data_IF_393569692123
#
_entry.id   IF_393569692123
#
_cell.length_a   1.000
_cell.length_b   1.000
_cell.length_c   1.000
_cell.angle_alpha   90.00
_cell.angle_beta   90.00
_cell.angle_gamma   90.00
#
_symmetry.space_group_name_H-M   'P 1'
#
loop_
_entity.id
_entity.type
_entity.pdbx_description
1 polymer ?
#
# COMPACT_ATOMS: atom_id res chain seq x y z
N UNK A 1 -23.65 9.28 0.65
CA UNK A 1 -23.38 10.31 -0.83
C UNK A 1 -23.40 9.07 -2.07
N UNK A 2 -24.36 8.76 -2.83
CA UNK A 2 -23.97 7.92 -3.72
C UNK A 2 -22.70 8.18 -4.42
N UNK A 3 -21.93 7.59 -5.14
CA UNK A 3 -20.55 7.71 -6.13
C UNK A 3 -21.36 8.47 -7.18
N UNK A 4 -22.48 8.14 -7.79
CA UNK A 4 -23.22 9.00 -8.98
C UNK A 4 -23.67 10.30 -8.51
N UNK A 5 -24.14 10.67 -7.25
CA UNK A 5 -23.72 12.10 -6.67
C UNK A 5 -22.69 12.72 -6.36
N UNK A 6 -21.34 12.10 -5.77
CA UNK A 6 -20.11 12.68 -6.08
C UNK A 6 -19.66 13.12 -7.38
N UNK A 7 -19.94 11.98 -8.16
CA UNK A 7 -19.53 12.17 -9.70
C UNK A 7 -20.20 13.22 -10.20
N UNK A 8 -21.42 13.67 -10.04
CA UNK A 8 -22.29 14.19 -10.54
C UNK A 8 -22.08 15.84 -10.21
N UNK A 9 -21.84 16.08 -8.71
CA UNK A 9 -21.72 17.08 -7.79
C UNK A 9 -19.64 17.53 -8.67
N UNK A 10 -19.36 16.49 -8.72
CA UNK A 10 -17.95 16.60 -9.67
C UNK A 10 -18.39 17.59 -10.85
N UNK A 11 -18.88 17.03 -11.50
CA UNK A 11 -19.16 17.38 -12.91
C UNK A 11 -19.72 18.36 -13.25
N UNK A 12 -20.77 19.28 -12.10
CA UNK A 12 -21.36 20.18 -11.99
C UNK A 12 -20.74 21.29 -11.37
N UNK A 13 -19.24 21.00 -10.92
CA UNK A 13 -18.86 21.87 -10.73
C UNK A 13 -18.89 22.75 -9.08
N UNK A 14 -19.20 21.72 -8.08
CA UNK A 14 -19.50 21.93 -6.75
C UNK A 14 -18.16 21.11 -6.37
N UNK A 15 -17.48 20.47 -6.52
CA UNK A 15 -16.49 20.30 -5.90
C UNK A 15 -15.24 20.51 -6.82
N UNK A 16 -14.51 22.18 -6.32
CA UNK A 16 -14.02 22.98 -6.82
C UNK A 16 -12.04 22.30 -7.11
N UNK A 17 -11.94 21.62 -6.02
CA UNK A 17 -10.60 20.74 -6.03
C UNK A 17 -10.84 19.54 -5.66
N UNK A 18 -9.92 18.03 -6.50
CA UNK A 18 -9.77 16.81 -5.81
C UNK A 18 -8.23 16.51 -5.57
N UNK A 19 -7.44 17.03 -4.21
CA UNK A 19 -6.13 16.50 -4.05
C UNK A 19 -6.44 15.06 -3.75
N UNK A 20 -5.66 14.25 -4.32
CA UNK A 20 -5.10 12.85 -3.94
C UNK A 20 -3.89 12.50 -3.36
N UNK A 21 -3.41 12.18 -2.48
CA UNK A 21 -2.44 11.77 -1.61
C UNK A 21 -1.94 10.60 -1.79
N UNK A 22 -1.56 9.71 -2.39
CA UNK A 22 -1.35 8.75 -2.47
C UNK A 22 0.04 7.76 -3.23
N UNK A 23 0.50 6.44 -3.10
CA UNK A 23 1.26 5.91 -3.71
C UNK A 23 1.15 5.65 -4.91
N UNK A 24 2.03 6.05 -6.06
CA UNK A 24 1.99 5.90 -7.77
C UNK A 24 1.50 4.92 -8.10
N UNK A 25 1.64 3.49 -7.63
CA UNK A 25 0.95 2.19 -7.44
C UNK A 25 -0.73 2.21 -7.67
N UNK A 26 -1.34 2.50 -6.35
CA UNK A 26 -2.45 2.56 -6.25
C UNK A 26 -3.54 3.54 -7.06
N UNK A 27 -2.87 4.74 -7.22
CA UNK A 27 -3.36 5.45 -8.09
C UNK A 27 -3.83 5.32 -9.68
N UNK A 28 -2.95 4.16 -9.82
CA UNK A 28 -3.62 3.71 -11.78
C UNK A 28 -4.77 3.01 -11.42
N UNK A 29 -4.91 1.86 -10.37
CA UNK A 29 -6.15 1.22 -10.73
C UNK A 29 -7.73 1.87 -10.58
N UNK A 30 -7.39 3.14 -9.06
CA UNK A 30 -8.33 3.79 -8.84
C UNK A 30 -8.90 5.04 -9.87
N UNK A 31 -7.60 5.47 -10.72
CA UNK A 31 -7.74 6.32 -11.56
C UNK A 31 -8.39 5.19 -13.12
N UNK A 32 -7.82 4.51 -13.05
CA UNK A 32 -8.44 3.91 -14.27
C UNK A 32 -10.57 3.14 -14.14
N UNK A 33 -10.36 3.10 -13.11
CA UNK A 33 -11.72 2.35 -12.90
C UNK A 33 -12.82 4.27 -12.46
N UNK A 34 -11.96 5.02 -11.90
CA UNK A 34 -12.70 6.70 -12.67
C UNK A 34 -12.84 7.20 -13.99
N UNK A 35 -11.80 6.66 -14.63
CA UNK A 35 -11.36 6.99 -16.55
C UNK A 35 -12.48 6.22 -16.86
N UNK A 36 -12.73 4.91 -16.44
CA UNK A 36 -14.14 4.02 -17.07
C UNK A 36 -15.75 4.73 -16.79
N UNK A 37 -15.71 5.27 -15.74
CA UNK A 37 -17.18 6.13 -14.61
C UNK A 37 -17.05 7.24 -15.59
N UNK A 38 -16.06 7.95 -15.75
CA UNK A 38 -16.09 9.27 -16.36
C UNK A 38 -16.26 8.95 -17.91
N UNK A 39 -15.98 8.00 -18.29
CA UNK A 39 -16.29 8.02 -19.89
C UNK A 39 -17.72 7.45 -20.27
N UNK A 40 -18.87 7.07 -18.97
CA UNK A 40 -19.72 7.26 -19.29
C UNK A 40 -21.01 9.10 -19.04
N UNK A 41 -19.98 9.51 -19.05
CA UNK A 41 -20.29 11.06 -18.90
C UNK A 41 -19.08 12.07 -19.05
N UNK A 42 -19.57 11.79 -20.35
CA UNK A 42 -18.76 13.36 -21.66
C UNK A 42 -17.83 14.30 -20.99
N UNK A 43 -16.02 13.92 -21.32
CA UNK A 43 -15.57 15.10 -21.54
C UNK A 43 -15.13 16.18 -21.47
N UNK A 44 -15.04 16.49 -20.10
CA UNK A 44 -14.43 17.38 -19.56
C UNK A 44 -13.15 17.33 -17.94
N UNK A 45 -12.31 16.07 -18.02
CA UNK A 45 -11.20 16.00 -17.30
C UNK A 45 -9.70 15.53 -17.83
N UNK A 46 -9.92 15.66 -19.20
CA UNK A 46 -8.66 14.82 -19.71
C UNK A 46 -7.60 15.77 -20.22
N UNK A 47 -7.08 16.93 -19.42
CA UNK A 47 -5.82 17.38 -20.30
C UNK A 47 -4.48 17.14 -19.91
N UNK A 48 -4.23 16.76 -17.96
CA UNK A 48 -2.48 16.73 -18.08
C UNK A 48 -2.57 15.04 -18.04
N UNK A 49 -1.59 14.62 -18.55
CA UNK A 49 -0.74 13.45 -17.88
C UNK A 49 -0.27 12.94 -16.48
N UNK A 50 -0.53 11.49 -16.60
CA UNK A 50 -0.07 11.10 -15.43
C UNK A 50 0.56 11.48 -14.55
N UNK A 51 2.06 12.17 -15.36
CA UNK A 51 3.42 12.31 -14.82
C UNK A 51 3.04 13.60 -14.21
N UNK A 52 2.49 14.20 -15.27
CA UNK A 52 2.38 15.79 -14.87
C UNK A 52 1.22 16.32 -13.09
N UNK A 53 0.58 15.37 -12.89
CA UNK A 53 -0.61 15.11 -11.61
C UNK A 53 0.34 15.19 -10.64
N UNK A 54 1.57 14.26 -10.62
CA UNK A 54 2.97 13.77 -9.65
C UNK A 54 3.44 15.11 -9.63
N UNK A 55 4.29 15.09 -10.66
CA UNK A 55 4.72 16.51 -10.59
C UNK A 55 4.77 17.56 -9.50
N UNK A 56 3.03 17.79 -10.20
CA UNK A 56 2.53 18.99 -9.56
C UNK A 56 1.94 18.98 -7.84
N UNK A 57 2.55 17.40 -7.92
CA UNK A 57 2.25 16.69 -5.98
C UNK A 57 2.91 17.00 -5.24
N UNK A 58 4.67 17.56 -5.45
CA UNK A 58 5.50 17.57 -4.77
C UNK A 58 5.86 18.59 -3.76
N UNK A 59 6.53 18.72 -3.01
CA UNK A 59 6.53 20.08 -1.98
C UNK A 59 6.87 21.31 -2.70
N UNK A 60 7.35 21.16 -3.90
CA UNK A 60 8.02 22.91 -4.54
C UNK A 60 6.54 23.24 -5.32
N UNK A 61 5.85 22.05 -5.82
CA UNK A 61 4.49 22.71 -6.38
C UNK A 61 3.29 23.09 -5.33
N UNK A 62 3.54 22.31 -4.41
CA UNK A 62 2.75 22.71 -3.41
C UNK A 62 2.76 23.89 -2.65
N UNK A 63 4.03 24.58 -2.76
CA UNK A 63 4.01 26.12 -1.91
C UNK A 63 3.37 27.42 -2.58
N UNK A 64 2.32 26.74 -3.85
CA UNK A 64 1.74 27.55 -4.53
C UNK A 64 0.19 27.20 -4.24
N UNK A 65 -0.17 26.41 -3.39
CA UNK A 65 -1.42 25.71 -2.81
C UNK A 65 -1.30 26.90 -1.58
N UNK A 66 -2.88 27.32 -1.33
CA UNK A 66 -3.36 28.42 -0.19
C UNK A 66 -3.55 27.67 1.28
N UNK A 67 -3.31 26.12 0.86
CA UNK A 67 -2.91 24.97 1.98
C UNK A 67 -1.53 24.41 2.46
N UNK A 68 -0.77 25.81 1.74
CA UNK A 68 1.06 25.32 1.96
C UNK A 68 1.32 25.25 3.39
N UNK A 69 1.38 26.46 3.93
CA UNK A 69 1.17 26.76 5.22
C UNK A 69 1.13 25.13 6.23
N UNK A 70 -0.64 25.00 6.34
CA UNK A 70 -1.12 24.27 7.08
C UNK A 70 -0.39 22.97 6.86
N UNK A 71 -0.07 22.31 5.31
CA UNK A 71 0.86 21.42 5.60
C UNK A 71 1.89 20.59 5.76
N UNK A 72 2.86 22.08 5.56
CA UNK A 72 4.43 22.32 6.09
C UNK A 72 4.16 21.62 7.69
N UNK A 73 3.18 22.24 8.46
CA UNK A 73 3.09 21.59 9.53
C UNK A 73 3.31 20.17 10.08
N UNK A 74 2.93 19.41 8.71
CA UNK A 74 2.36 17.81 8.86
C UNK A 74 3.31 17.08 7.61
N UNK A 75 4.71 18.04 7.51
CA UNK A 75 5.81 17.40 6.81
C UNK A 75 5.99 16.47 7.34
N UNK A 76 6.34 16.25 7.97
CA UNK A 76 6.90 15.06 9.33
C UNK A 76 5.87 13.32 9.11
N UNK A 77 4.45 13.78 8.92
CA UNK A 77 3.68 12.73 8.90
C UNK A 77 3.45 11.98 6.82
N UNK A 78 4.46 12.83 6.27
CA UNK A 78 3.86 12.69 4.88
C UNK A 78 5.32 12.59 4.38
N UNK A 79 5.93 11.62 4.53
CA UNK A 79 7.63 11.38 3.75
C UNK A 79 7.76 10.84 2.75
N UNK A 80 8.10 11.93 1.91
CA UNK A 80 8.84 11.28 0.88
C UNK A 80 9.27 10.05 0.28
N UNK A 81 10.31 9.37 0.99
CA UNK A 81 10.95 8.31 1.32
C UNK A 81 10.22 7.31 2.51
N UNK A 82 10.37 6.30 2.25
CA UNK A 82 9.60 5.29 3.35
C UNK A 82 10.75 5.78 4.60
N UNK A 83 10.46 6.01 5.91
CA UNK A 83 11.04 6.22 6.91
C UNK A 83 12.28 4.97 7.33
N UNK A 84 13.58 5.10 7.77
CA UNK A 84 14.29 3.90 7.70
C UNK A 84 14.69 3.53 9.24
N UNK A 85 13.06 3.56 9.88
CA UNK A 85 13.30 2.73 11.23
C UNK A 85 11.79 2.00 11.74
N UNK A 86 11.96 1.11 12.15
CA UNK A 86 10.72 0.24 12.30
C UNK A 86 9.80 1.45 13.23
N UNK A 87 8.72 1.38 13.01
CA UNK A 87 7.42 2.01 13.70
C UNK A 87 7.41 1.80 15.47
N UNK A 88 7.55 3.15 15.61
CA UNK A 88 7.15 3.06 17.60
C UNK A 88 6.21 2.29 17.59
N UNK A 89 6.46 1.71 18.88
CA UNK A 89 5.48 0.59 19.54
C UNK A 89 4.21 1.58 20.05
N UNK A 90 3.28 1.01 19.56
CA UNK A 90 1.60 2.02 19.80
C UNK A 90 0.66 0.77 20.49
N UNK A 91 1.77 0.10 21.38
CA UNK A 91 0.75 -1.10 21.96
C UNK A 91 -0.51 -1.54 20.96
N UNK A 92 0.02 -1.63 19.83
CA UNK A 92 -0.88 -2.26 18.84
C UNK A 92 -0.08 -3.16 18.05
N UNK A 93 0.03 -4.29 17.96
CA UNK A 93 0.93 -5.21 17.08
C UNK A 93 -0.02 -6.14 16.43
N UNK A 94 0.78 -6.89 15.30
CA UNK A 94 0.11 -7.52 14.51
C UNK A 94 0.08 -8.92 15.08
N UNK A 95 -0.71 -9.88 15.18
CA UNK A 95 -1.07 -11.16 15.88
C UNK A 95 -1.37 -11.95 14.68
N UNK A 96 -0.90 -13.44 14.81
CA UNK A 96 -1.30 -14.24 13.90
C UNK A 96 -0.92 -15.79 14.68
N UNK A 97 -3.21 -15.85 14.67
CA UNK A 97 -3.75 -16.77 15.31
C UNK A 97 -3.35 -18.00 14.29
N UNK A 98 -2.80 -19.24 14.61
CA UNK A 98 -2.55 -20.48 13.97
C UNK A 98 -4.14 -21.38 14.21
N UNK A 99 -4.26 -22.34 13.59
CA UNK A 99 -5.43 -22.88 13.63
C UNK A 99 -4.57 -24.04 14.23
N UNK A 100 -5.02 -24.47 15.47
CA UNK A 100 -4.90 -25.55 16.50
C UNK A 100 -4.21 -26.87 15.96
N UNK A 101 -2.89 -27.07 16.21
CA UNK A 101 -2.19 -28.22 15.39
C UNK A 101 -1.46 -28.43 13.77
N UNK A 102 -1.29 -26.78 13.40
CA UNK A 102 -0.81 -26.26 12.53
C UNK A 102 0.61 -26.58 12.78
N UNK A 103 1.42 -27.32 11.54
CA UNK A 103 2.84 -27.53 11.84
C UNK A 103 3.59 -26.16 11.34
N UNK A 104 4.29 -26.61 10.28
CA UNK A 104 4.95 -25.81 9.64
C UNK A 104 4.58 -25.05 7.82
N UNK A 105 4.68 -23.88 7.75
CA UNK A 105 3.98 -23.22 6.64
C UNK A 105 5.10 -23.08 5.42
N UNK A 106 5.25 -24.18 4.91
CA UNK A 106 6.49 -24.08 3.75
C UNK A 106 5.61 -24.23 2.26
N UNK A 107 6.17 -23.42 1.62
CA UNK A 107 5.86 -23.54 0.01
C UNK A 107 7.25 -23.13 -0.45
N UNK A 108 6.77 -23.74 -1.69
CA UNK A 108 7.87 -24.24 -2.63
C UNK A 108 8.41 -22.73 -3.26
N UNK A 109 9.76 -22.45 -3.83
CA UNK A 109 10.39 -21.13 -4.50
C UNK A 109 9.81 -21.83 -6.01
N UNK A 110 9.41 -20.26 -6.53
CA UNK A 110 8.96 -20.89 -8.18
C UNK A 110 10.30 -20.85 -8.56
N UNK A 111 10.53 -20.68 -9.98
CA UNK A 111 12.00 -20.65 -10.70
C UNK A 111 11.40 -19.17 -11.42
N UNK A 112 12.67 -18.19 -11.53
CA UNK A 112 12.66 -16.86 -11.27
C UNK A 112 13.70 -16.70 -12.61
N UNK A 113 13.28 -15.47 -13.55
CA UNK A 113 14.37 -14.66 -14.16
C UNK A 113 15.52 -14.48 -14.03
N UNK A 114 16.83 -14.05 -14.45
CA UNK A 114 18.03 -13.18 -13.82
C UNK A 114 17.51 -11.73 -13.37
N UNK A 115 16.67 -11.08 -14.21
CA UNK A 115 15.83 -9.56 -13.43
C UNK A 115 15.26 -9.70 -12.83
N UNK A 116 13.97 -10.92 -12.19
CA UNK A 116 13.36 -11.21 -11.31
C UNK A 116 14.17 -11.39 -10.17
N UNK A 117 14.99 -12.19 -10.28
CA UNK A 117 16.26 -11.94 -8.71
C UNK A 117 16.85 -11.19 -8.30
N UNK A 118 17.34 -10.17 -9.24
CA UNK A 118 17.82 -9.00 -9.12
C UNK A 118 17.16 -7.96 -8.60
N UNK A 119 15.88 -7.90 -9.38
CA UNK A 119 14.92 -6.96 -8.50
C UNK A 119 14.60 -7.75 -6.79
N UNK A 120 14.59 -8.66 -6.83
CA UNK A 120 13.89 -9.20 -5.46
C UNK A 120 14.95 -8.71 -4.38
N UNK A 121 16.78 -9.28 -4.71
CA UNK A 121 17.73 -8.97 -4.23
C UNK A 121 17.86 -7.89 -3.93
N UNK A 122 17.45 -6.14 -4.72
CA UNK A 122 17.87 -4.93 -4.23
C UNK A 122 17.07 -4.51 -4.01
N UNK A 123 14.96 -4.92 -3.64
CA UNK A 123 14.47 -4.59 -2.96
C UNK A 123 15.09 -4.86 -1.27
N UNK A 124 14.87 -6.63 -1.25
CA UNK A 124 15.64 -6.72 0.25
C UNK A 124 16.79 -6.23 0.70
N UNK A 125 17.97 -6.02 0.10
CA UNK A 125 18.53 -5.08 0.49
C UNK A 125 18.52 -3.38 0.57
N UNK A 126 17.45 -2.58 0.17
CA UNK A 126 16.78 -1.35 0.43
C UNK A 126 16.25 -1.95 1.20
N UNK A 127 15.33 -2.35 1.94
CA UNK A 127 14.56 -3.18 3.27
C UNK A 127 15.30 -3.17 4.63
N UNK A 128 16.78 -3.86 4.42
CA UNK A 128 17.34 -4.43 5.31
C UNK A 128 18.81 -3.26 5.87
N UNK A 129 18.49 -2.42 4.65
CA UNK A 129 19.35 -0.86 4.98
C UNK A 129 18.31 0.16 5.60
N UNK A 130 17.49 -0.12 5.56
CA UNK A 130 16.45 0.42 6.62
C UNK A 130 16.01 -0.13 8.05
N UNK A 131 16.60 -1.31 8.58
CA UNK A 131 16.23 -1.97 9.14
C UNK A 131 14.83 -2.62 9.26
N UNK A 132 14.26 -2.74 8.40
CA UNK A 132 12.65 -3.28 8.23
C UNK A 132 12.52 -4.72 8.07
N UNK A 133 13.68 -5.33 7.75
CA UNK A 133 14.43 -6.49 7.27
C UNK A 133 15.65 -7.28 8.13
N UNK A 134 14.99 -8.26 8.96
CA UNK A 134 16.95 -9.24 9.42
C UNK A 134 16.45 -10.54 8.70
N UNK A 135 18.17 -10.90 9.16
CA UNK A 135 18.26 -12.74 8.41
C UNK A 135 17.83 -13.13 9.79
N UNK A 136 16.85 -14.07 9.40
CA UNK A 136 16.04 -14.99 10.28
C UNK A 136 16.19 -16.92 9.89
N UNK A 137 15.87 -16.79 11.25
CA UNK A 137 15.76 -18.57 11.43
C UNK A 137 14.77 -19.53 11.51
N UNK A 138 13.88 -19.84 10.81
CA UNK A 138 12.47 -20.26 10.54
C UNK A 138 12.25 -22.01 10.12
N UNK A 139 11.63 -22.58 10.58
CA UNK A 139 11.13 -23.44 10.20
C UNK A 139 10.08 -23.44 9.09
N UNK A 140 9.17 -21.97 9.07
CA UNK A 140 8.54 -21.50 7.83
C UNK A 140 9.19 -21.01 6.77
N UNK A 141 8.27 -21.18 5.43
CA UNK A 141 9.27 -20.23 4.55
C UNK A 141 7.87 -19.98 3.37
N UNK A 142 7.95 -18.27 3.15
CA UNK A 142 7.19 -17.68 2.49
C UNK A 142 7.98 -17.25 1.43
N UNK A 143 7.83 -18.10 -0.41
CA UNK A 143 8.53 -17.66 -1.68
C UNK A 143 8.47 -16.25 -1.44
N UNK A 144 9.21 -15.20 -2.07
CA UNK A 144 9.12 -13.99 -2.71
C UNK A 144 9.14 -14.19 -4.20
N UNK A 145 8.61 -13.73 -4.68
CA UNK A 145 8.55 -13.48 -6.49
C UNK A 145 8.29 -12.19 -6.59
N UNK A 146 8.24 -11.56 -8.18
CA UNK A 146 7.82 -10.15 -8.30
C UNK A 146 7.60 -10.11 -9.81
N UNK A 147 6.46 -9.76 -9.69
CA UNK A 147 5.27 -9.33 -11.07
C UNK A 147 5.37 -7.60 -11.88
N UNK A 148 6.09 -7.92 -13.03
CA UNK A 148 5.97 -6.76 -13.76
C UNK A 148 4.83 -5.60 -14.08
N UNK A 149 4.87 -4.53 -13.25
CA UNK A 149 3.65 -3.55 -13.41
C UNK A 149 3.51 -2.94 -14.96
N UNK A 150 1.97 -2.87 -14.86
CA UNK A 150 2.03 -1.66 -16.31
C UNK A 150 3.12 -0.18 -16.64
N UNK A 151 3.90 -0.13 -15.65
CA UNK A 151 4.40 1.24 -15.92
C UNK A 151 5.63 0.84 -15.98
N UNK A 152 6.30 -0.23 -16.00
CA UNK A 152 7.52 -0.73 -15.79
C UNK A 152 8.14 -0.95 -14.29
N UNK A 153 8.95 -1.46 -13.51
CA UNK A 153 9.36 -1.65 -12.64
C UNK A 153 8.67 -2.97 -11.95
N UNK A 154 8.53 -3.12 -10.85
CA UNK A 154 8.58 -5.08 -10.36
C UNK A 154 7.34 -4.22 -9.08
N UNK A 155 6.70 -5.39 -8.70
CA UNK A 155 6.18 -5.58 -7.72
C UNK A 155 6.39 -6.71 -6.90
N UNK A 156 7.15 -6.65 -6.06
CA UNK A 156 7.26 -7.85 -4.90
C UNK A 156 6.33 -8.66 -4.33
N UNK A 157 6.47 -9.55 -4.22
CA UNK A 157 4.94 -10.58 -4.04
C UNK A 157 5.53 -11.80 -3.02
N UNK A 158 5.16 -11.59 -1.68
CA UNK A 158 5.29 -12.68 -0.46
C UNK A 158 3.67 -13.64 -0.69
N UNK A 159 4.74 -14.97 -1.33
CA UNK A 159 3.38 -15.54 -1.58
C UNK A 159 2.66 -16.39 0.03
N UNK A 160 2.46 -16.13 0.80
CA UNK A 160 1.89 -16.24 2.08
C UNK A 160 0.34 -17.27 1.51
N UNK A 161 -0.02 -17.58 0.81
CA UNK A 161 -0.97 -18.89 0.66
C UNK A 161 -1.16 -19.68 1.89
N UNK A 162 0.34 -20.33 2.42
CA UNK A 162 0.15 -21.62 3.34
C UNK A 162 -0.34 -21.06 4.04
N UNK A 163 0.66 -20.30 4.99
CA UNK A 163 0.04 -19.83 5.89
C UNK A 163 -1.41 -18.82 6.60
N UNK A 164 -1.61 -18.38 4.79
CA UNK A 164 -2.90 -17.58 5.09
C UNK A 164 -4.09 -18.91 5.55
N UNK A 165 -3.97 -20.12 4.52
CA UNK A 165 -4.68 -20.80 5.14
C UNK A 165 -4.75 -21.64 6.71
N UNK A 166 -3.74 -21.79 7.25
CA UNK A 166 -3.37 -21.51 8.68
C UNK A 166 -3.73 -20.98 9.44
N UNK A 167 -4.21 -19.44 9.03
CA UNK A 167 -4.20 -18.23 10.46
C UNK A 167 -5.95 -18.53 10.66
N UNK A 168 -6.34 -18.49 11.50
CA UNK A 168 -7.50 -18.16 11.78
C UNK A 168 -8.57 -17.22 11.38
N UNK A 169 -9.22 -16.55 10.27
CA UNK A 169 -9.70 -15.10 10.06
C UNK A 169 -10.11 -14.60 11.45
N UNK A 170 -9.10 -13.06 10.97
CA UNK A 170 -9.83 -12.13 12.04
C UNK A 170 -11.38 -12.16 11.75
N UNK A 171 -12.29 -11.75 12.31
CA UNK A 171 -13.82 -11.25 12.52
C UNK A 171 -13.70 -9.67 12.31
N UNK A 172 -12.68 -8.97 12.00
CA UNK A 172 -12.93 -7.93 12.09
C UNK A 172 -13.83 -7.19 10.61
N UNK A 173 -14.89 -6.76 11.27
CA UNK A 173 -15.94 -6.32 9.68
C UNK A 173 -15.42 -4.84 9.04
N UNK A 174 -15.19 -4.95 7.91
CA UNK A 174 -14.25 -3.93 6.90
C UNK A 174 -15.80 -3.21 6.40
N UNK A 175 -16.43 -2.29 7.04
CA UNK A 175 -17.42 -1.09 6.44
C UNK A 175 -17.75 -1.83 4.88
N UNK A 176 -18.46 -1.60 4.34
CA UNK A 176 -18.89 -1.80 2.59
C UNK A 176 -19.05 -0.06 2.40
N UNK A 177 -18.40 -0.22 1.09
CA UNK A 177 -17.99 1.31 0.40
C UNK A 177 -19.38 2.05 0.28
N UNK A 178 -20.88 1.65 0.67
CA UNK A 178 -22.20 2.55 0.34
C UNK A 178 -22.06 3.10 2.07
N UNK A 179 -21.89 2.17 2.92
CA UNK A 179 -22.07 2.46 4.28
C UNK A 179 -21.22 3.63 4.41
N UNK A 180 -19.62 3.65 4.02
CA UNK A 180 -18.97 4.70 4.46
C UNK A 180 -19.31 6.24 3.48
N UNK A 181 -19.80 5.74 2.30
CA UNK A 181 -20.38 6.90 1.44
C UNK A 181 -21.11 7.82 2.16
N UNK A 182 -22.32 6.88 2.46
CA UNK A 182 -23.37 7.52 3.30
C UNK A 182 -23.21 8.18 4.58
N UNK A 183 -22.42 7.93 5.71
CA UNK A 183 -21.81 8.91 6.53
C UNK A 183 -21.02 10.22 6.28
N UNK A 184 -20.71 10.16 5.08
CA UNK A 184 -20.29 11.51 4.71
C UNK A 184 -21.33 12.13 3.71
N UNK A 185 -22.48 11.67 3.75
CA UNK A 185 -23.66 12.27 2.46
C UNK A 185 -23.98 14.17 3.02
N UNK A 186 -23.74 14.43 4.21
CA UNK A 186 -23.39 15.84 4.65
C UNK A 186 -22.44 16.75 4.33
N UNK A 187 -21.08 16.20 4.34
CA UNK A 187 -19.73 16.73 4.07
C UNK A 187 -19.71 17.35 2.38
N UNK A 188 -19.29 18.83 3.01
CA UNK A 188 -19.02 19.79 1.59
C UNK A 188 -17.48 19.71 1.27
N UNK A 189 -16.70 19.56 2.35
CA UNK A 189 -15.55 19.21 1.78
C UNK A 189 -14.81 17.71 2.36
N UNK A 190 -13.54 17.55 1.42
CA UNK A 190 -13.43 15.71 0.94
C UNK A 190 -11.92 16.07 0.98
N UNK A 191 -11.23 15.47 1.59
CA UNK A 191 -9.52 15.00 1.94
C UNK A 191 -9.43 13.44 1.77
N UNK A 192 -8.55 13.14 1.02
CA UNK A 192 -8.54 11.12 1.07
C UNK A 192 -6.55 10.95 1.07
N UNK A 193 -6.29 10.58 1.86
CA UNK A 193 -4.97 10.53 2.65
C UNK A 193 -5.14 8.84 2.31
N UNK A 194 -3.85 8.38 1.52
CA UNK A 194 -3.18 7.12 1.60
C UNK A 194 -1.68 6.76 2.40
N UNK A 195 -2.28 5.68 3.00
CA UNK A 195 -0.82 5.06 3.93
C UNK A 195 -0.13 3.96 2.93
N UNK A 196 1.17 4.43 2.45
CA UNK A 196 2.03 4.00 2.06
C UNK A 196 2.60 3.27 3.21
N UNK A 197 2.88 1.78 2.06
CA UNK A 197 3.69 0.78 2.72
C UNK A 197 2.70 0.34 3.85
N UNK A 198 1.47 0.77 3.82
CA UNK A 198 1.01 0.43 5.76
C UNK A 198 1.06 -1.09 5.98
N UNK A 199 0.99 -2.08 5.60
CA UNK A 199 2.12 -2.89 6.10
C UNK A 199 3.16 -2.74 6.91
N UNK A 200 3.96 -2.11 7.02
CA UNK A 200 5.10 -1.63 7.59
C UNK A 200 5.08 -0.85 8.69
N UNK A 201 4.21 -0.36 8.73
CA UNK A 201 3.37 0.80 10.22
C UNK A 201 3.15 0.00 11.08
N UNK A 202 2.81 -1.33 11.00
CA UNK A 202 2.37 -2.00 12.30
C UNK A 202 3.70 -2.55 12.47
N UNK A 203 3.93 -3.09 13.85
CA UNK A 203 4.42 -3.93 14.40
C UNK A 203 4.36 -5.85 14.07
N UNK A 204 5.14 -6.73 13.99
CA UNK A 204 4.47 -8.17 14.36
C UNK A 204 4.66 -7.99 16.05
N UNK A 205 3.69 -8.84 16.13
CA UNK A 205 4.15 -9.53 17.98
C UNK A 205 5.47 -10.89 17.57
N UNK A 206 6.37 -10.25 18.79
CA UNK A 206 8.25 -10.99 18.50
C UNK A 206 7.63 -12.36 18.17
N UNK A 207 6.58 -12.73 18.97
CA UNK A 207 6.42 -14.64 19.00
C UNK A 207 6.09 -15.10 17.32
N UNK A 208 5.46 -14.02 16.92
CA UNK A 208 5.13 -14.39 15.59
C UNK A 208 6.08 -13.74 14.15
N UNK A 209 6.79 -13.53 14.60
CA UNK A 209 7.88 -13.01 13.90
C UNK A 209 8.40 -14.21 12.61
N UNK A 210 8.61 -15.29 13.27
CA UNK A 210 8.98 -16.55 12.46
C UNK A 210 7.96 -17.01 11.76
N UNK A 211 6.72 -16.63 12.01
CA UNK A 211 5.55 -16.70 10.96
C UNK A 211 6.11 -16.49 10.06
N UNK A 212 6.12 -15.13 9.14
CA UNK A 212 6.66 -14.15 8.73
C UNK A 212 7.77 -14.26 7.72
N UNK A 213 8.60 -16.02 8.11
CA UNK A 213 10.17 -15.74 7.14
C UNK A 213 10.15 -15.84 5.30
N UNK A 214 10.92 -15.27 5.41
CA UNK A 214 10.26 -14.71 3.64
C UNK A 214 11.64 -15.37 3.34
N UNK A 215 11.59 -16.43 2.31
CA UNK A 215 12.99 -17.13 1.40
C UNK A 215 13.36 -16.03 -0.15
N UNK A 216 14.23 -15.51 -0.20
CA UNK A 216 14.70 -15.29 -1.56
C UNK A 216 15.16 -16.55 -2.84
N UNK A 217 15.67 -16.20 -3.87
CA UNK A 217 16.64 -16.33 -4.71
C UNK A 217 17.91 -16.63 -4.26
N UNK A 218 18.33 -15.82 -3.70
CA UNK A 218 19.67 -16.18 -3.00
C UNK A 218 20.14 -16.70 -1.69
N UNK A 219 18.85 -17.67 -1.24
CA UNK A 219 19.11 -18.69 -0.38
C UNK A 219 18.94 -17.49 1.44
N UNK A 220 18.60 -16.31 1.18
CA UNK A 220 18.59 -15.93 2.58
C UNK A 220 17.55 -16.29 3.26
N UNK A 221 16.97 -16.41 3.98
CA UNK A 221 15.30 -16.02 5.05
C UNK A 221 15.39 -14.54 5.45
N UNK A 222 14.98 -13.85 5.63
CA UNK A 222 14.27 -12.37 6.21
C UNK A 222 12.88 -12.86 6.98
N UNK A 223 12.94 -12.18 8.31
CA UNK A 223 12.14 -11.80 9.08
C UNK A 223 11.16 -10.60 7.70
N UNK A 224 9.57 -10.50 8.21
CA UNK A 224 8.73 -9.50 7.63
C UNK A 224 8.08 -8.59 9.20
N UNK A 225 9.17 -7.75 9.30
CA UNK A 225 9.12 -7.07 10.98
C UNK A 225 7.77 -5.91 10.65
#
# INVERSE_FOLDING_TARGET
MSWKRFARDLNDGRIEQICILADVERMTCEAEELKQLLTEGADALRAKSEKERFDEQTWDSLKSSPLYEDLREYKGVLPYDIPVELPQDKGVQHEIDLVPGTKYCVTRRLPLSQEQVKAIDDFFESRRKAGQVGELKSPHSTPTFCVKKAQGGWRIVHAYNKLNDSTVPAQTPIPRKDVINDSMALSTNFSALDLRDVCYHILMHESDIHLTALSTPSSMIWDGS
#
